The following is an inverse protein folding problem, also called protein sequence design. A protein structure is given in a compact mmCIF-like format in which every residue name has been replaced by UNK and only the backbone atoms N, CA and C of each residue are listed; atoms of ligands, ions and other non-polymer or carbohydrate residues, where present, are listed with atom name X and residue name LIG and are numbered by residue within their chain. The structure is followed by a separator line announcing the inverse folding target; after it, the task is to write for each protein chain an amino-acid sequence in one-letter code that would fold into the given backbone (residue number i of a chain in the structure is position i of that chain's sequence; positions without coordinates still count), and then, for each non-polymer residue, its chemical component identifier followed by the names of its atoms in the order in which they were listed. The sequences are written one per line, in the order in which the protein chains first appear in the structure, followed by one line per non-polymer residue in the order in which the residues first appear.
data_IF_187517691360
#
_entry.id   IF_187517691360
#
_cell.length_a   1.000
_cell.length_b   1.000
_cell.length_c   1.000
_cell.angle_alpha   90.00
_cell.angle_beta   90.00
_cell.angle_gamma   90.00
#
_symmetry.space_group_name_H-M   'P 1'
#
loop_
_entity.id
_entity.type
_entity.pdbx_description
1 polymer ?
#
# COMPACT_ATOMS: atom_id res chain seq x y z
N UNK A 1 -9.00 -29.00 -5.94
CA UNK A 1 -9.71 -28.22 -5.36
C UNK A 1 -9.31 -26.75 -5.54
N UNK A 2 -9.76 -26.05 -6.52
CA UNK A 2 -9.79 -24.48 -6.04
C UNK A 2 -10.35 -24.24 -5.33
N UNK A 3 -9.77 -23.40 -4.46
CA UNK A 3 -10.19 -23.04 -2.86
C UNK A 3 -10.69 -21.45 -3.15
N UNK A 4 -10.77 -21.01 -4.26
CA UNK A 4 -11.56 -19.72 -5.02
C UNK A 4 -12.20 -19.69 -5.88
N UNK A 5 -13.25 -18.68 -5.82
CA UNK A 5 -14.21 -18.49 -6.71
C UNK A 5 -13.12 -18.32 -8.62
N UNK A 6 -14.00 -18.66 -9.26
CA UNK A 6 -13.94 -19.21 -10.74
C UNK A 6 -13.82 -17.30 -11.48
N UNK A 7 -14.48 -16.33 -10.54
CA UNK A 7 -14.69 -14.91 -10.71
C UNK A 7 -13.32 -14.40 -10.04
N UNK A 8 -12.32 -14.84 -9.78
CA UNK A 8 -10.83 -14.14 -9.87
C UNK A 8 -10.46 -13.93 -10.99
N UNK A 9 -10.50 -15.04 -11.64
CA UNK A 9 -9.40 -15.52 -12.95
C UNK A 9 -9.78 -14.25 -14.12
N UNK A 10 -11.04 -13.38 -13.39
CA UNK A 10 -11.48 -12.02 -14.87
C UNK A 10 -10.80 -10.62 -14.17
N UNK A 11 -10.37 -11.08 -12.86
CA UNK A 11 -9.90 -9.67 -12.55
C UNK A 11 -8.34 -9.18 -13.31
N UNK A 12 -7.95 -8.23 -13.74
CA UNK A 12 -6.59 -8.31 -13.82
C UNK A 12 -5.79 -7.31 -13.16
N UNK A 13 -4.78 -7.92 -13.01
CA UNK A 13 -3.63 -7.36 -12.12
C UNK A 13 -3.81 -5.68 -12.36
N UNK A 14 -3.75 -5.21 -11.14
CA UNK A 14 -3.59 -4.02 -10.75
C UNK A 14 -1.97 -3.11 -11.29
N UNK A 15 -2.62 -2.16 -11.84
CA UNK A 15 -1.05 -1.84 -12.61
C UNK A 15 -0.23 -0.45 -11.43
N UNK A 16 -1.23 -0.16 -11.05
CA UNK A 16 -1.10 1.13 -9.91
C UNK A 16 -0.28 0.57 -9.26
N UNK A 17 -0.61 -0.74 -8.17
CA UNK A 17 -0.09 -1.46 -7.47
C UNK A 17 1.66 -1.86 -7.82
N UNK A 18 1.11 -2.17 -9.42
CA UNK A 18 2.79 -2.78 -9.71
C UNK A 18 3.79 -1.77 -9.41
N UNK A 19 3.35 -0.18 -10.06
CA UNK A 19 4.27 0.40 -9.77
C UNK A 19 4.67 1.41 -8.61
N UNK A 20 3.81 1.07 -7.66
CA UNK A 20 4.16 1.82 -6.62
C UNK A 20 5.03 0.56 -5.84
N UNK A 21 4.83 -0.79 -5.99
CA UNK A 21 5.62 -1.96 -5.46
C UNK A 21 7.08 -1.57 -5.87
N UNK A 22 6.79 -1.66 -7.32
CA UNK A 22 8.69 -0.95 -7.78
C UNK A 22 9.17 0.02 -7.22
N UNK A 23 8.68 0.93 -7.12
CA UNK A 23 9.00 2.56 -6.74
C UNK A 23 9.74 2.04 -4.52
N UNK A 24 9.00 1.18 -4.28
CA UNK A 24 9.18 1.10 -3.03
C UNK A 24 10.21 0.25 -2.91
N UNK A 25 10.68 -0.51 -3.69
CA UNK A 25 11.77 -1.74 -3.84
C UNK A 25 13.00 -1.26 -4.13
N UNK A 26 12.77 -0.53 -5.10
CA UNK A 26 14.19 0.15 -5.56
C UNK A 26 14.42 1.53 -3.89
N UNK A 27 13.53 2.00 -3.39
CA UNK A 27 13.91 2.95 -2.55
C UNK A 27 14.90 2.14 -1.12
N UNK A 28 14.16 0.77 -1.39
CA UNK A 28 14.75 -0.49 -0.35
C UNK A 28 16.62 -0.62 -0.72
N UNK A 29 16.79 -0.97 -1.48
CA UNK A 29 17.71 -1.37 -2.31
C UNK A 29 18.58 0.39 -2.36
N UNK A 30 18.26 1.51 -1.99
CA UNK A 30 19.37 2.42 -1.92
C UNK A 30 19.14 3.24 -3.02
N UNK A 31 18.50 2.95 -4.43
CA UNK A 31 18.35 4.12 -5.38
C UNK A 31 18.21 5.14 -4.99
N UNK A 32 18.46 6.24 -5.81
CA UNK A 32 17.16 7.24 -5.41
C UNK A 32 15.78 7.49 -6.16
N UNK A 33 14.86 7.77 -5.91
CA UNK A 33 13.67 7.43 -6.64
C UNK A 33 12.80 8.45 -5.51
N UNK A 34 11.60 9.02 -6.63
CA UNK A 34 10.94 10.05 -6.07
C UNK A 34 9.72 9.39 -6.39
N UNK A 35 8.74 8.81 -5.62
CA UNK A 35 7.81 7.69 -5.90
C UNK A 35 6.04 8.84 -5.66
N UNK A 36 6.00 9.27 -7.04
CA UNK A 36 4.80 9.93 -6.98
C UNK A 36 3.30 9.09 -7.68
N UNK A 37 3.66 8.27 -7.24
CA UNK A 37 2.64 7.05 -7.51
C UNK A 37 1.29 6.95 -6.17
N UNK A 38 1.79 7.23 -5.04
CA UNK A 38 1.22 7.34 -4.31
C UNK A 38 0.29 7.92 -3.88
N UNK A 39 -0.72 7.27 -3.10
CA UNK A 39 -1.93 8.06 -3.16
C UNK A 39 -2.32 8.34 -1.08
N UNK A 40 -1.68 7.63 -0.62
CA UNK A 40 -1.70 8.69 0.87
C UNK A 40 -1.02 9.41 1.27
N UNK A 41 -0.78 10.37 2.07
CA UNK A 41 0.26 11.43 2.68
C UNK A 41 1.02 10.77 3.54
N UNK A 42 2.54 11.43 2.90
CA UNK A 42 3.64 11.35 3.95
C UNK A 42 3.54 11.20 5.60
N UNK A 43 2.60 12.05 5.72
CA UNK A 43 2.47 12.27 7.03
C UNK A 43 1.63 11.69 7.73
N UNK A 44 2.21 10.57 9.14
CA UNK A 44 1.16 10.02 9.78
C UNK A 44 -0.05 10.41 10.39
N UNK A 45 -0.38 9.50 10.98
CA UNK A 45 -2.02 10.13 11.42
C UNK A 45 -1.16 10.69 12.98
N UNK A 46 -2.60 11.80 12.95
CA UNK A 46 -2.51 12.77 14.35
C UNK A 46 -2.37 12.22 15.89
N UNK A 47 -1.75 12.52 16.62
CA UNK A 47 -1.83 11.98 18.08
C UNK A 47 -2.60 11.87 18.50
N UNK A 48 -3.82 12.64 18.27
CA UNK A 48 -4.74 12.21 19.54
C UNK A 48 -6.04 11.97 19.03
N UNK A 49 -5.76 11.40 17.34
CA UNK A 49 -6.61 9.79 16.69
C UNK A 49 -6.12 8.74 17.18
N UNK A 50 -4.44 8.77 17.61
CA UNK A 50 -4.01 7.73 18.09
C UNK A 50 -4.37 7.10 19.34
N UNK A 51 -4.15 8.39 19.97
CA UNK A 51 -4.41 8.30 21.44
C UNK A 51 -5.99 7.26 21.86
N UNK A 52 -7.06 8.48 21.28
CA UNK A 52 -8.40 7.69 21.22
C UNK A 52 -8.51 6.17 20.97
N UNK A 53 -7.51 6.05 19.85
CA UNK A 53 -7.71 4.47 19.24
C UNK A 53 -7.03 3.53 20.77
N UNK A 54 -6.17 4.16 21.35
CA UNK A 54 -5.95 3.39 22.40
C UNK A 54 -6.27 3.13 23.47
N UNK A 55 -7.25 4.11 23.85
CA UNK A 55 -8.11 4.54 25.43
C UNK A 55 -9.52 3.47 24.81
N UNK A 56 -9.54 2.95 23.47
CA UNK A 56 -10.60 2.09 23.20
C UNK A 56 -10.90 0.61 23.42
N UNK A 57 -9.21 0.12 23.35
CA UNK A 57 -8.71 -1.39 23.39
C UNK A 57 -8.85 -1.58 25.62
#
# INVERSE_FOLDING_TARGET
MESISSRIHKVSPSLTLAVTAQAKAMIAKGEEVYALAGGEPEVDTPQFIKDAAIEAL
#
